data_IF_300214660826
#
_entry.id   IF_300214660826
#
_cell.length_a   1.000
_cell.length_b   1.000
_cell.length_c   1.000
_cell.angle_alpha   90.00
_cell.angle_beta   90.00
_cell.angle_gamma   90.00
#
_symmetry.space_group_name_H-M   'P 1'
#
loop_
_entity.id
_entity.type
_entity.pdbx_description
1 polymer ?
#
# COMPACT_ATOMS: atom_id res chain seq x y z
N UNK A 1 -10.29 6.84 -6.29
CA UNK A 1 -10.44 5.20 -6.46
C UNK A 1 -9.49 4.32 -7.18
N UNK A 2 -8.81 4.13 -8.45
CA UNK A 2 -8.13 3.83 -9.10
C UNK A 2 -6.69 3.31 -8.69
N UNK A 3 -6.09 3.48 -7.40
CA UNK A 3 -4.87 2.96 -6.70
C UNK A 3 -4.84 1.86 -6.28
N UNK A 4 -6.48 1.42 -5.48
CA UNK A 4 -6.56 0.32 -4.34
C UNK A 4 -6.86 -0.75 -5.06
N UNK A 5 -6.88 -0.67 -6.31
CA UNK A 5 -7.61 -1.88 -6.79
C UNK A 5 -6.50 -2.73 -7.55
N UNK A 6 -4.98 -1.99 -8.06
CA UNK A 6 -4.83 -2.48 -9.14
C UNK A 6 -3.43 -3.46 -8.94
N UNK A 7 -3.08 -3.87 -7.72
CA UNK A 7 -2.19 -4.90 -7.65
C UNK A 7 -2.92 -6.75 -7.51
N UNK A 8 -3.77 -6.56 -7.12
CA UNK A 8 -4.18 -8.14 -6.71
C UNK A 8 -5.50 -8.07 -7.43
N UNK A 9 -5.94 -7.46 -8.34
CA UNK A 9 -7.26 -7.57 -9.41
C UNK A 9 -6.52 -7.26 -10.85
N UNK A 10 -5.83 -7.07 -11.27
CA UNK A 10 -4.42 -7.18 -12.34
C UNK A 10 -3.86 -8.42 -12.20
N UNK A 11 -2.87 -8.70 -11.29
CA UNK A 11 -1.71 -9.80 -11.25
C UNK A 11 -2.73 -11.27 -11.00
N UNK A 12 -3.58 -11.23 -9.72
CA UNK A 12 -4.04 -12.28 -9.65
C UNK A 12 -5.11 -12.90 -10.45
N UNK A 13 -6.16 -11.60 -10.90
CA UNK A 13 -7.71 -12.03 -11.36
C UNK A 13 -8.26 -12.36 -10.94
N UNK A 14 -8.35 -12.24 -9.10
CA UNK A 14 -8.90 -12.88 -8.01
C UNK A 14 -9.97 -11.51 -7.81
N UNK A 15 -11.14 -11.82 -6.98
CA UNK A 15 -12.14 -11.59 -6.66
C UNK A 15 -12.41 -11.05 -5.54
N UNK A 16 -11.69 -11.82 -4.78
CA UNK A 16 -11.28 -11.67 -3.27
C UNK A 16 -11.28 -10.62 -2.61
N UNK A 17 -11.71 -9.50 -2.35
CA UNK A 17 -11.13 -8.34 -1.36
C UNK A 17 -10.19 -9.53 -0.54
N UNK A 18 -9.19 -9.03 0.29
CA UNK A 18 -8.43 -9.27 1.19
C UNK A 18 -7.73 -8.21 2.07
N UNK A 19 -7.90 -8.27 3.25
CA UNK A 19 -7.05 -7.13 4.55
C UNK A 19 -5.84 -6.46 4.26
N UNK A 20 -4.79 -7.50 3.32
CA UNK A 20 -3.25 -6.93 2.74
C UNK A 20 -3.82 -6.46 1.32
N UNK A 21 -4.88 -6.01 1.23
CA UNK A 21 -5.30 -4.50 0.31
C UNK A 21 -5.73 -3.48 0.24
N UNK A 22 -6.20 -3.68 2.28
CA UNK A 22 -6.55 -2.27 2.89
C UNK A 22 -5.03 -1.55 3.23
N UNK A 23 -3.95 -2.35 3.91
CA UNK A 23 -2.48 -2.34 4.02
C UNK A 23 -1.90 -1.59 2.59
N UNK A 24 -2.05 -1.86 1.47
CA UNK A 24 -1.39 -1.78 0.37
C UNK A 24 -2.26 0.23 0.42
N UNK A 25 -3.28 -0.04 0.44
CA UNK A 25 -4.23 1.29 0.20
C UNK A 25 -3.23 2.25 1.33
N UNK A 26 -3.24 2.13 3.13
CA UNK A 26 -2.39 2.12 3.94
C UNK A 26 -1.40 3.05 3.14
N UNK A 27 0.06 2.11 2.92
CA UNK A 27 0.95 2.40 2.22
C UNK A 27 0.62 3.93 1.14
N UNK A 28 -0.18 3.23 0.18
CA UNK A 28 -0.24 4.41 -0.83
C UNK A 28 -0.75 5.99 -0.31
N UNK A 29 -1.04 6.03 0.52
CA UNK A 29 -2.44 7.38 1.50
C UNK A 29 -0.79 7.35 2.42
N UNK A 30 -0.49 6.96 2.60
CA UNK A 30 0.99 6.99 4.28
C UNK A 30 1.94 8.00 2.89
N UNK A 31 2.39 7.47 2.03
CA UNK A 31 3.57 8.23 0.78
C UNK A 31 3.11 9.55 0.60
N UNK A 32 1.79 9.65 0.01
CA UNK A 32 0.93 10.62 -0.69
C UNK A 32 0.79 11.54 0.90
N UNK A 33 0.38 11.18 2.14
CA UNK A 33 0.53 12.51 2.87
C UNK A 33 1.97 13.43 2.91
N UNK A 34 3.21 12.21 2.56
CA UNK A 34 3.92 12.92 3.35
C UNK A 34 4.75 13.96 2.17
N UNK A 35 4.36 13.42 0.84
CA UNK A 35 5.00 13.97 -0.11
C UNK A 35 3.91 14.95 -0.80
N UNK A 36 2.68 14.69 -0.85
CA UNK A 36 1.87 15.76 -1.07
C UNK A 36 1.02 15.26 -2.47
N UNK A 37 1.55 13.84 -3.27
CA UNK A 37 1.26 13.55 -4.18
C UNK A 37 1.31 12.01 -4.36
N UNK A 38 0.95 11.34 -5.49
CA UNK A 38 -0.07 10.17 -5.58
C UNK A 38 0.91 9.82 -5.23
N UNK A 39 1.20 8.51 -4.76
CA UNK A 39 2.41 7.20 -4.76
C UNK A 39 2.46 6.34 -6.55
N UNK A 40 1.17 6.34 -6.54
CA UNK A 40 1.04 5.65 -8.07
C UNK A 40 0.44 6.23 -8.86
N UNK A 41 0.42 7.31 -9.93
CA UNK A 41 -0.40 7.82 -10.62
C UNK A 41 -0.32 7.32 -12.02
N UNK A 42 -0.84 5.70 -11.83
CA UNK A 42 -1.60 5.35 -13.77
C UNK A 42 -2.89 5.69 -13.86
N UNK A 43 -3.16 6.51 -15.36
CA UNK A 43 -4.08 7.59 -15.70
C UNK A 43 -4.51 6.63 -16.79
N UNK A 44 -4.28 5.61 -17.82
CA UNK A 44 -4.68 5.07 -18.83
C UNK A 44 -5.29 3.60 -18.37
N UNK A 45 -5.11 2.80 -18.13
CA UNK A 45 -5.26 1.58 -17.96
C UNK A 45 -4.42 0.69 -16.86
N UNK A 46 -4.44 -0.58 -16.48
CA UNK A 46 -4.17 -0.99 -16.02
C UNK A 46 -2.87 -1.96 -16.15
N UNK A 47 -1.94 -1.59 -17.03
CA UNK A 47 -1.11 -1.97 -17.58
C UNK A 47 -0.12 -0.51 -16.96
N UNK A 48 -0.40 0.63 -17.78
CA UNK A 48 0.14 2.02 -17.20
C UNK A 48 0.48 1.96 -15.97
N UNK A 49 -0.43 1.52 -14.73
CA UNK A 49 -0.90 1.42 -13.30
C UNK A 49 0.85 0.41 -13.12
N UNK A 50 0.87 -0.92 -13.38
CA UNK A 50 2.01 -1.72 -13.08
C UNK A 50 2.95 -1.50 -13.14
N UNK A 51 3.03 -0.63 -14.14
CA UNK A 51 4.13 -0.03 -15.11
C UNK A 51 4.77 1.26 -13.91
N UNK A 52 4.17 1.86 -13.60
CA UNK A 52 4.00 2.92 -12.01
C UNK A 52 4.62 1.86 -11.18
N UNK A 53 3.65 1.22 -10.74
CA UNK A 53 4.24 0.39 -9.34
C UNK A 53 5.77 -0.30 -9.53
N UNK A 54 6.08 -1.02 -10.73
CA UNK A 54 7.10 -1.54 -11.33
C UNK A 54 8.53 -0.49 -11.30
N UNK A 55 8.16 0.53 -11.78
CA UNK A 55 9.17 1.16 -11.87
C UNK A 55 9.78 1.83 -10.07
N UNK A 56 8.52 1.80 -9.85
CA UNK A 56 9.27 2.36 -8.06
C UNK A 56 9.57 1.59 -7.43
N UNK A 57 9.05 -0.05 -7.54
CA UNK A 57 9.39 -0.83 -5.64
C UNK A 57 9.99 -1.89 -6.68
N UNK A 58 10.33 -1.96 -8.30
CA UNK A 58 11.06 -2.93 -9.21
C UNK A 58 10.24 -4.16 -9.53
N UNK A 59 10.09 -5.06 -10.48
CA UNK A 59 9.67 -5.85 -11.30
C UNK A 59 10.04 -7.60 -10.45
N UNK A 60 8.63 -7.90 -9.43
CA UNK A 60 8.82 -8.89 -8.82
C UNK A 60 9.41 -10.70 -9.90
N UNK A 61 10.21 -10.94 -9.11
CA UNK A 61 10.36 -12.10 -9.60
C UNK A 61 10.39 -13.03 -8.88
N UNK A 62 10.42 -14.79 -8.98
CA UNK A 62 9.91 -15.58 -8.34
C UNK A 62 10.47 -15.95 -6.88
N UNK A 63 12.05 -15.31 -6.80
CA UNK A 63 12.73 -15.00 -5.75
C UNK A 63 12.16 -14.44 -4.60
N UNK A 64 11.41 -12.94 -4.94
CA UNK A 64 10.95 -11.70 -4.32
C UNK A 64 9.38 -12.19 -3.91
N UNK A 65 8.41 -12.67 -5.39
CA UNK A 65 7.34 -13.51 -4.88
C UNK A 65 6.95 -14.56 -5.64
N UNK A 66 7.18 -15.54 -4.85
CA UNK A 66 6.65 -17.20 -5.34
C UNK A 66 5.94 -17.09 -5.99
N UNK A 67 5.66 -17.89 -7.42
CA UNK A 67 4.77 -18.42 -8.05
C UNK A 67 3.75 -17.21 -8.48
N UNK A 68 4.86 -15.76 -8.84
CA UNK A 68 4.09 -14.53 -9.53
C UNK A 68 4.06 -14.75 -11.09
N UNK A 69 5.05 -15.27 -11.38
CA UNK A 69 5.08 -15.78 -13.60
C UNK A 69 3.54 -16.33 -13.66
N UNK A 70 3.04 -17.37 -12.28
CA UNK A 70 1.68 -18.09 -12.78
C UNK A 70 0.62 -17.23 -12.75
N UNK A 71 1.09 -15.88 -12.48
CA UNK A 71 -0.42 -15.35 -12.70
C UNK A 71 -0.79 -14.56 -14.14
N UNK A 72 -1.71 -14.78 -14.25
CA UNK A 72 -2.39 -14.46 -15.63
C UNK A 72 -1.96 -12.87 -16.20
N UNK A 73 -2.16 -11.93 -15.05
CA UNK A 73 -1.71 -10.60 -15.85
C UNK A 73 0.09 -10.29 -15.68
N UNK A 74 0.55 -11.64 -15.14
CA UNK A 74 2.06 -10.93 -15.15
C UNK A 74 2.85 -11.28 -16.43
N UNK A 75 2.93 -10.25 -17.30
CA UNK A 75 3.18 -10.03 -18.65
C UNK A 75 4.74 -9.33 -18.51
N UNK A 76 5.77 -9.83 -18.21
CA UNK A 76 6.87 -9.26 -18.01
C UNK A 76 7.61 -8.45 -19.31
N UNK A 77 7.28 -9.21 -20.42
CA UNK A 77 8.15 -8.54 -22.03
C UNK A 77 7.02 -7.63 -22.30
N UNK A 78 5.85 -6.88 -21.38
CA UNK A 78 5.03 -6.00 -21.61
C UNK A 78 5.16 -4.70 -20.60
N UNK A 79 5.75 -5.19 -19.34
CA UNK A 79 6.06 -4.21 -18.15
C UNK A 79 7.51 -3.95 -18.65
N UNK A 80 8.33 -4.53 -18.62
CA UNK A 80 9.76 -4.32 -18.47
C UNK A 80 10.23 -4.91 -16.92
N UNK A 81 11.60 -4.86 -16.76
CA UNK A 81 12.12 -5.30 -16.33
C UNK A 81 13.18 -4.27 -14.63
N UNK A 82 12.45 -4.10 -13.86
CA UNK A 82 13.08 -2.76 -13.18
C UNK A 82 13.54 -3.13 -12.16
N UNK A 83 14.51 -2.73 -11.71
CA UNK A 83 15.72 -2.92 -10.41
C UNK A 83 14.58 -2.38 -9.70
N UNK A 84 14.70 -3.10 -7.95
CA UNK A 84 14.45 -2.41 -6.65
C UNK A 84 15.03 -1.22 -6.57
N UNK A 85 14.52 -0.46 -6.34
CA UNK A 85 15.08 0.89 -5.51
C UNK A 85 14.22 1.08 -4.04
N UNK A 86 15.07 1.94 -3.21
CA UNK A 86 14.60 2.82 -2.07
C UNK A 86 13.57 3.62 -2.41
N UNK A 87 12.12 3.56 -1.71
CA UNK A 87 11.45 4.48 -1.95
C UNK A 87 11.66 6.16 -1.74
N UNK A 88 12.50 6.16 -0.61
CA UNK A 88 13.28 7.43 -0.31
C UNK A 88 13.99 8.23 -1.46
N UNK A 89 14.79 7.42 -2.36
CA UNK A 89 14.84 7.81 -3.93
C UNK A 89 13.88 8.74 -4.90
N UNK A 90 12.86 8.30 -4.93
CA UNK A 90 11.86 8.94 -5.66
C UNK A 90 10.93 9.73 -4.81
N UNK A 91 10.95 9.81 -3.12
CA UNK A 91 10.29 10.35 -2.19
C UNK A 91 10.92 11.04 -1.16
N UNK A 92 12.24 11.75 -1.23
CA UNK A 92 13.36 11.88 -0.71
C UNK A 92 12.70 12.55 0.89
N UNK A 93 11.12 13.38 0.89
CA UNK A 93 10.34 13.33 2.31
C UNK A 93 10.49 12.18 3.35
N UNK A 94 10.38 11.10 2.58
CA UNK A 94 10.15 9.97 3.77
C UNK A 94 11.67 9.94 4.84
N UNK A 95 12.60 10.32 4.31
CA UNK A 95 14.04 10.51 4.92
C UNK A 95 14.29 11.74 6.36
N UNK A 96 12.96 12.43 5.91
CA UNK A 96 13.28 13.67 6.57
C UNK A 96 12.25 13.07 8.05
N UNK A 97 11.52 11.78 8.00
CA UNK A 97 10.65 10.96 9.04
C UNK A 97 11.35 10.41 9.64
N UNK A 98 12.24 10.23 10.49
CA UNK A 98 12.61 8.67 11.63
C UNK A 98 11.63 7.84 11.19
N UNK A 99 12.10 6.49 10.66
CA UNK A 99 11.45 4.99 10.31
C UNK A 99 10.74 5.51 8.62
N UNK A 100 10.54 6.59 8.67
CA UNK A 100 9.00 6.88 7.50
C UNK A 100 9.59 6.16 6.39
N UNK A 101 10.63 5.98 5.91
CA UNK A 101 10.68 5.07 4.62
C UNK A 101 10.79 3.49 5.20
N UNK A 102 11.02 3.32 6.51
CA UNK A 102 10.96 1.72 6.51
C UNK A 102 8.83 1.02 6.89
N UNK A 103 8.64 1.96 7.12
CA UNK A 103 7.24 2.12 7.36
C UNK A 103 6.29 2.05 6.13
N UNK A 104 6.67 2.42 5.01
CA UNK A 104 6.24 2.83 3.96
C UNK A 104 6.39 1.61 2.85
N UNK A 105 7.59 0.71 3.42
CA UNK A 105 8.40 -0.18 2.71
C UNK A 105 7.47 -1.36 3.31
N UNK A 106 6.70 -1.43 4.16
CA UNK A 106 6.09 -2.51 5.12
C UNK A 106 5.21 -2.50 4.54
N UNK A 107 4.26 -1.55 3.89
CA UNK A 107 2.94 -0.96 3.65
C UNK A 107 3.31 -1.60 2.17
N UNK A 108 3.77 -1.30 1.41
CA UNK A 108 4.02 -1.28 0.03
C UNK A 108 4.70 -2.57 -0.72
N UNK A 109 4.45 -3.65 -0.07
CA UNK A 109 4.82 -5.00 -0.52
C UNK A 109 4.42 -5.55 -1.48
N UNK A 110 5.20 -5.95 -3.02
CA UNK A 110 4.42 -6.69 -3.87
C UNK A 110 3.76 -8.05 -3.24
N UNK A 111 4.67 -8.72 -2.35
CA UNK A 111 4.11 -9.92 -1.99
C UNK A 111 2.26 -9.65 -1.23
N UNK A 112 1.66 -9.75 -1.66
CA UNK A 112 0.63 -9.72 -0.21
C UNK A 112 0.86 -10.18 1.52
N UNK A 113 1.44 -11.59 1.47
CA UNK A 113 1.91 -12.24 2.50
C UNK A 113 2.88 -11.51 3.02
N UNK A 114 3.90 -10.42 2.06
CA UNK A 114 5.48 -10.02 3.27
C UNK A 114 4.87 -9.00 3.64
N UNK A 115 3.35 -8.25 2.97
CA UNK A 115 2.96 -6.96 3.96
C UNK A 115 2.60 -6.94 4.92
N UNK A 116 2.67 -5.95 5.96
CA UNK A 116 2.33 -6.06 7.07
C UNK A 116 0.89 -5.63 7.66
N UNK A 117 0.70 -6.24 8.49
CA UNK A 117 -0.76 -5.97 8.72
C UNK A 117 -1.38 -4.88 9.83
N UNK A 118 -2.33 -4.53 10.22
CA UNK A 118 -2.66 -3.49 11.07
C UNK A 118 -2.08 -3.21 12.43
N UNK A 119 -2.33 -3.95 12.92
CA UNK A 119 -2.05 -4.72 14.42
C UNK A 119 -0.35 -4.52 14.32
N UNK A 120 0.35 -5.43 13.61
CA UNK A 120 1.80 -5.34 13.52
C UNK A 120 2.42 -4.11 13.24
N UNK A 121 2.12 -3.05 11.84
CA UNK A 121 1.72 -1.90 11.87
C UNK A 121 1.89 -1.11 13.02
N UNK A 122 1.18 -1.16 13.74
CA UNK A 122 0.98 -0.39 15.17
C UNK A 122 1.90 -0.66 16.21
N UNK A 123 2.72 -1.71 15.89
CA UNK A 123 4.31 -1.99 16.94
C UNK A 123 5.05 -1.82 16.39
N UNK A 124 5.46 -1.10 15.04
CA UNK A 124 6.72 -0.72 14.34
C UNK A 124 6.93 0.54 14.50
N UNK A 125 8.91 0.32 15.01
CA UNK A 125 9.46 1.83 15.19
C UNK A 125 8.55 3.14 15.01
N UNK A 126 8.29 3.58 14.01
CA UNK A 126 7.33 4.58 13.73
C UNK A 126 6.21 5.31 14.39
N UNK A 127 5.99 3.79 15.19
CA UNK A 127 4.20 4.63 15.86
C UNK A 127 4.93 4.42 17.53
N UNK A 128 5.91 4.17 17.44
CA UNK A 128 6.89 3.97 18.91
C UNK A 128 7.06 5.84 19.94
N UNK A 129 7.02 6.90 19.27
CA UNK A 129 6.66 7.89 20.18
C UNK A 129 4.95 8.20 19.75
N UNK A 130 4.29 7.23 19.83
CA UNK A 130 2.47 7.89 19.89
C UNK A 130 2.56 7.64 21.75
N UNK A 131 1.92 8.29 22.44
CA UNK A 131 1.27 7.98 23.60
C UNK A 131 0.33 7.13 23.79
N UNK A 132 0.98 6.01 25.14
CA UNK A 132 0.80 4.94 25.26
C UNK A 132 -0.84 4.76 25.57
N UNK A 133 -1.27 6.19 25.72
CA UNK A 133 -2.91 6.25 26.45
C UNK A 133 -3.67 5.93 24.78
N UNK A 134 -3.18 6.58 23.82
CA UNK A 134 -3.90 6.15 22.46
C UNK A 134 -4.08 4.29 22.44
N UNK A 135 -3.11 3.52 22.90
CA UNK A 135 -3.56 2.03 22.89
C UNK A 135 -4.27 1.67 23.87
N UNK A 136 -4.88 2.32 24.95
CA UNK A 136 -5.62 2.16 26.02
C UNK A 136 -7.13 2.28 25.38
N UNK A 137 -7.23 2.85 24.33
CA UNK A 137 -8.46 3.77 23.83
C UNK A 137 -9.62 2.43 23.94
N UNK A 138 -10.80 2.51 24.41
CA UNK A 138 -11.62 1.24 23.97
C UNK A 138 -12.36 1.07 22.69
N UNK A 139 -12.61 0.16 22.18
CA UNK A 139 -13.08 -0.29 20.90
C UNK A 139 -14.60 0.66 20.88
N UNK A 140 -15.34 1.07 21.72
CA UNK A 140 -16.28 1.75 21.44
C UNK A 140 -16.55 2.71 21.14
N UNK A 141 -15.39 3.83 21.28
CA UNK A 141 -15.18 4.95 20.49
C UNK A 141 -14.71 4.99 18.93
N UNK A 142 -14.43 3.61 18.41
CA UNK A 142 -14.40 4.00 16.70
C UNK A 142 -16.10 4.20 16.24
N UNK A 143 -17.22 3.31 17.06
CA UNK A 143 -18.28 3.20 16.82
C UNK A 143 -18.80 5.12 16.47
N UNK A 144 -18.20 5.85 16.75
CA UNK A 144 -18.90 6.84 17.14
C UNK A 144 -18.69 7.84 15.72
N UNK A 145 -17.52 7.50 15.51
CA UNK A 145 -16.65 7.95 14.27
C UNK A 145 -17.45 6.84 12.96
N UNK A 146 -17.62 5.70 12.93
CA UNK A 146 -18.08 5.04 11.87
C UNK A 146 -20.05 5.46 12.01
N UNK A 147 -20.53 5.23 12.81
CA UNK A 147 -21.92 5.94 12.67
C UNK A 147 -21.95 7.89 12.42
N UNK A 148 -20.77 8.73 12.74
CA UNK A 148 -20.97 9.58 11.75
C UNK A 148 -20.94 9.53 9.85
N UNK A 149 -20.22 8.58 9.64
CA UNK A 149 -20.03 8.14 8.09
C UNK A 149 -21.78 7.83 7.69
N UNK A 150 -21.88 6.91 8.07
CA UNK A 150 -23.34 6.42 7.67
C UNK A 150 -24.27 7.66 7.33
N UNK A 151 -24.43 8.34 8.61
CA UNK A 151 -25.47 9.82 8.38
C UNK A 151 -25.08 10.42 7.37
N UNK A 152 -24.03 10.56 6.65
CA UNK A 152 -23.48 11.75 5.71
C UNK A 152 -24.08 10.70 4.43
N UNK A 153 -24.43 9.78 4.31
CA UNK A 153 -24.95 8.60 2.41
C UNK A 153 -26.36 8.29 2.61
N UNK A 154 -27.63 8.49 3.99
CA UNK A 154 -28.50 9.19 3.42
C UNK A 154 -29.14 10.29 2.93
N UNK A 155 -28.31 11.13 2.64
CA UNK A 155 -29.19 12.39 2.55
C UNK A 155 -27.66 13.14 1.02
N UNK A 156 -28.16 12.17 0.08
CA UNK A 156 -27.73 12.53 -1.40
C UNK A 156 -28.24 11.80 -2.48
#
# INVERSE_FOLDING_TARGET
MGSLESLKYVLLGSTEYSTSLDMWGVGCIFVEMVTGMPTFPGIRDTYDQLDKIFKLLGTPTEETWPGVTHFPGYKPHKLGFYRPRKLGHNFPRLYDIVDGETIANAFLQLNPEQRVGAEEALQHPYFAPLPRKLYELPDEHYKLIANLNRHNHCHR
#
